data_IF_082920258502
#
_entry.id   IF_082920258502
#
_cell.length_a   1.000
_cell.length_b   1.000
_cell.length_c   1.000
_cell.angle_alpha   90.00
_cell.angle_beta   90.00
_cell.angle_gamma   90.00
#
_symmetry.space_group_name_H-M   'P 1'
#
loop_
_entity.id
_entity.type
_entity.pdbx_description
1 polymer ?
#
# COMPACT_ATOMS: atom_id res chain seq x y z
N UNK A 1 -3.79 -0.26 15.80
CA UNK A 1 -3.81 0.80 14.90
C UNK A 1 -5.25 0.74 14.27
N UNK A 2 -6.22 1.32 14.32
CA UNK A 2 -7.55 1.16 13.83
C UNK A 2 -7.79 2.13 12.26
N UNK A 3 -8.85 1.79 11.44
CA UNK A 3 -9.04 2.35 10.34
C UNK A 3 -8.95 3.89 10.59
N UNK A 4 -9.48 4.37 11.22
CA UNK A 4 -9.50 6.14 11.53
C UNK A 4 -8.10 6.51 11.93
N UNK A 5 -7.71 5.86 12.74
CA UNK A 5 -6.14 6.29 13.15
C UNK A 5 -5.11 6.34 11.89
N UNK A 6 -5.60 5.73 11.21
CA UNK A 6 -4.65 5.55 9.54
C UNK A 6 -5.04 6.69 8.66
N UNK A 7 -6.89 6.46 8.70
CA UNK A 7 -6.78 7.56 7.61
C UNK A 7 -6.28 8.97 8.39
N UNK A 8 -6.03 9.10 9.60
CA UNK A 8 -5.69 10.76 10.39
C UNK A 8 -4.43 10.51 9.92
N UNK A 9 -3.28 9.45 9.88
CA UNK A 9 -2.14 9.65 9.47
C UNK A 9 -1.76 10.09 8.10
N UNK A 10 -2.72 9.07 6.99
CA UNK A 10 -3.00 9.44 5.49
C UNK A 10 -2.60 11.09 5.33
N UNK A 11 -3.97 11.47 5.90
CA UNK A 11 -4.43 13.00 5.85
C UNK A 11 -3.49 14.34 6.07
N UNK A 12 -2.68 13.63 7.41
CA UNK A 12 -1.84 14.68 7.62
C UNK A 12 -0.45 14.78 6.78
N UNK A 13 -0.16 13.28 6.36
CA UNK A 13 0.86 13.49 5.29
C UNK A 13 0.43 14.27 3.77
N UNK A 14 -0.94 14.21 3.57
CA UNK A 14 -1.08 14.40 2.18
C UNK A 14 -1.71 16.52 2.59
N UNK A 15 -1.64 16.79 3.90
CA UNK A 15 -1.54 17.98 4.17
C UNK A 15 -0.08 18.76 4.45
N UNK A 16 1.22 18.38 3.56
CA UNK A 16 2.34 18.55 4.00
C UNK A 16 2.83 18.75 2.34
N UNK A 17 1.65 18.06 1.05
CA UNK A 17 1.87 18.35 0.07
C UNK A 17 2.02 19.83 -0.75
N UNK A 18 2.84 20.30 -1.11
CA UNK A 18 2.37 21.76 -1.57
C UNK A 18 1.44 22.01 -2.66
N UNK A 19 1.20 23.03 -2.78
CA UNK A 19 0.16 23.24 -3.86
C UNK A 19 0.06 23.60 -5.08
N UNK A 20 1.53 22.83 -5.57
CA UNK A 20 1.81 22.76 -7.02
C UNK A 20 1.72 21.74 -7.76
N UNK A 21 1.26 20.86 -7.07
CA UNK A 21 0.97 19.38 -7.72
C UNK A 21 -0.51 18.76 -7.48
N UNK A 22 -1.68 19.89 -8.68
CA UNK A 22 -2.43 19.09 -8.53
C UNK A 22 -3.36 18.04 -9.41
N UNK A 23 -2.40 17.44 -9.85
CA UNK A 23 -2.59 16.39 -10.57
C UNK A 23 -2.34 15.01 -9.59
N UNK A 24 -1.26 15.23 -9.20
CA UNK A 24 -0.66 13.88 -8.74
C UNK A 24 -1.37 13.83 -6.86
N UNK A 25 -2.39 15.53 -6.02
CA UNK A 25 -2.92 15.39 -5.35
C UNK A 25 -4.45 14.51 -5.65
N UNK A 26 -5.00 14.99 -7.34
CA UNK A 26 -5.95 14.61 -7.71
C UNK A 26 -6.45 12.47 -7.66
N UNK A 27 -4.77 12.36 -8.07
CA UNK A 27 -4.74 10.52 -8.60
C UNK A 27 -4.62 9.84 -7.06
N UNK A 28 -4.35 10.34 -6.26
CA UNK A 28 -4.12 9.92 -4.94
C UNK A 28 -5.35 10.00 -4.11
N UNK A 29 -6.61 11.19 -4.40
CA UNK A 29 -7.62 10.96 -3.53
C UNK A 29 -8.62 10.10 -4.43
N UNK A 30 -8.44 10.15 -6.12
CA UNK A 30 -9.12 9.21 -6.71
C UNK A 30 -8.68 7.78 -6.63
N UNK A 31 -7.79 7.17 -5.96
CA UNK A 31 -7.15 5.98 -5.48
C UNK A 31 -7.49 5.58 -3.98
N UNK A 32 -7.78 6.88 -3.01
CA UNK A 32 -7.92 6.55 -1.36
C UNK A 32 -9.44 5.79 -1.27
N UNK A 33 -8.81 4.63 -0.65
CA UNK A 33 -10.28 3.73 -0.34
C UNK A 33 -10.09 3.90 1.12
N UNK A 34 -11.46 3.41 2.03
CA UNK A 34 -11.15 3.47 3.87
C UNK A 34 -10.30 2.12 4.23
N UNK A 35 -9.71 2.53 5.19
CA UNK A 35 -8.48 1.35 5.69
C UNK A 35 -9.39 -0.03 5.69
N UNK A 36 -8.93 -1.04 4.65
CA UNK A 36 -9.86 -2.50 4.68
C UNK A 36 -8.16 -3.00 5.24
N UNK A 37 -8.57 -4.14 6.14
CA UNK A 37 -7.75 -5.12 6.94
C UNK A 37 -7.88 -6.25 5.88
N UNK A 38 -6.47 -6.91 5.17
CA UNK A 38 -6.42 -7.77 4.66
C UNK A 38 -5.01 -8.26 4.75
N UNK A 39 -4.77 -9.89 3.59
CA UNK A 39 -3.44 -10.34 4.18
C UNK A 39 -2.68 -10.63 3.08
N UNK A 40 -1.36 -10.29 2.83
CA UNK A 40 -0.47 -9.95 1.97
C UNK A 40 0.68 -11.31 1.47
N UNK A 41 0.99 -11.63 0.88
CA UNK A 41 2.12 -12.46 1.04
C UNK A 41 3.61 -11.67 1.07
N UNK A 42 4.07 -12.19 1.81
CA UNK A 42 5.87 -11.36 1.44
C UNK A 42 6.57 -12.65 1.42
N UNK A 43 7.42 -11.91 0.22
CA UNK A 43 8.65 -13.16 -0.31
C UNK A 43 10.08 -13.06 0.37
N UNK A 44 10.46 -13.15 1.17
CA UNK A 44 12.07 -13.44 2.08
C UNK A 44 12.61 -14.45 1.23
N UNK A 45 13.92 -13.93 0.88
CA UNK A 45 15.24 -15.01 0.11
C UNK A 45 16.09 -15.03 1.19
N UNK A 46 16.06 -16.46 2.03
CA UNK A 46 16.94 -16.70 3.04
C UNK A 46 17.90 -18.32 2.60
N UNK A 47 19.14 -17.85 2.59
CA UNK A 47 19.79 -18.90 1.95
C UNK A 47 19.92 -19.34 0.69
N UNK A 48 19.25 -18.56 -0.29
CA UNK A 48 19.52 -18.79 -1.67
C UNK A 48 17.75 -19.35 -1.60
N UNK A 49 16.79 -19.67 -0.99
CA UNK A 49 15.55 -20.01 -0.69
C UNK A 49 14.57 -18.80 -0.68
N UNK A 50 13.29 -19.28 -1.42
CA UNK A 50 12.31 -18.44 -1.24
C UNK A 50 11.55 -18.83 0.04
N UNK A 51 11.06 -18.23 0.86
CA UNK A 51 9.77 -18.68 2.03
C UNK A 51 8.80 -17.47 1.60
N UNK A 52 7.97 -17.68 2.13
CA UNK A 52 6.26 -16.91 2.35
C UNK A 52 6.01 -16.50 3.52
N UNK A 53 5.68 -15.64 3.76
CA UNK A 53 5.30 -15.20 5.41
C UNK A 53 3.73 -14.39 4.77
N UNK A 54 3.07 -14.74 5.77
CA UNK A 54 1.88 -13.94 5.81
C UNK A 54 2.21 -12.80 6.41
N UNK A 55 1.49 -11.44 6.05
CA UNK A 55 1.44 -9.91 6.81
C UNK A 55 0.28 -9.26 6.77
N UNK A 56 -0.70 -9.13 7.90
CA UNK A 56 -1.96 -8.86 8.31
C UNK A 56 -1.12 -7.13 7.76
N UNK A 57 -2.56 -6.34 7.16
CA UNK A 57 -2.04 -5.13 6.86
C UNK A 57 -3.39 -4.22 6.55
N UNK A 58 -3.67 -3.16 5.78
CA UNK A 58 -4.48 -2.32 6.14
C UNK A 58 -4.62 -1.73 4.53
N UNK A 59 -5.46 -2.16 3.19
CA UNK A 59 -5.40 -1.26 2.25
C UNK A 59 -5.65 -0.25 2.56
N UNK A 60 -5.06 0.76 1.58
CA UNK A 60 -5.62 2.37 1.77
C UNK A 60 -5.60 3.08 0.70
N UNK A 61 -4.89 2.62 -0.84
CA UNK A 61 -5.31 2.83 -1.91
C UNK A 61 -4.88 2.15 -3.41
N UNK A 62 -5.69 1.97 -4.01
CA UNK A 62 -5.98 1.64 -5.36
C UNK A 62 -5.63 2.36 -6.36
N UNK A 63 -5.32 1.80 -7.28
CA UNK A 63 -5.09 2.31 -8.60
C UNK A 63 -6.43 1.83 -9.40
N UNK A 64 -7.41 3.11 -9.94
CA UNK A 64 -8.91 3.38 -9.89
C UNK A 64 -9.61 2.07 -10.37
N UNK A 65 -10.34 1.85 -9.89
CA UNK A 65 -11.56 1.18 -9.87
C UNK A 65 -11.85 0.44 -11.64
N UNK A 66 -11.20 -1.17 -11.53
CA UNK A 66 -12.50 -1.58 -12.93
C UNK A 66 -10.64 -2.44 -13.49
N UNK A 67 -9.53 -2.22 -13.01
CA UNK A 67 -8.81 -3.13 -13.49
C UNK A 67 -8.34 -4.48 -12.01
N UNK A 68 -8.43 -5.34 -12.50
CA UNK A 68 -8.46 -6.66 -11.06
C UNK A 68 -6.41 -6.23 -11.03
N UNK A 69 -5.68 -5.74 -12.01
CA UNK A 69 -4.39 -6.24 -11.48
C UNK A 69 -3.44 -4.93 -11.25
N UNK A 70 -3.82 -4.02 -10.70
CA UNK A 70 -3.47 -2.40 -10.63
C UNK A 70 -2.54 -3.02 -9.21
N UNK A 71 -1.44 -1.89 -8.62
CA UNK A 71 -0.82 -1.77 -7.62
C UNK A 71 -1.85 -1.15 -6.72
N UNK A 72 -1.45 -1.56 -5.67
CA UNK A 72 -1.93 -1.13 -4.53
C UNK A 72 -0.98 -0.35 -3.10
N UNK A 73 -1.62 0.74 -2.68
CA UNK A 73 -0.70 0.72 -1.34
C UNK A 73 -1.51 0.38 0.16
N UNK A 74 -0.40 -0.28 0.92
CA UNK A 74 -0.96 -0.65 1.81
C UNK A 74 -0.06 -0.41 3.06
N UNK A 75 -0.61 -0.49 4.57
CA UNK A 75 0.10 0.22 5.64
C UNK A 75 0.04 -1.41 7.19
N UNK A 76 1.08 -1.23 7.33
CA UNK A 76 1.22 -2.20 8.54
C UNK A 76 1.59 -1.79 9.76
N UNK A 77 0.59 -1.83 10.41
CA UNK A 77 0.58 -1.20 11.92
C UNK A 77 1.41 -1.61 13.29
N UNK A 78 2.01 -3.14 12.45
CA UNK A 78 2.84 -3.32 13.82
C UNK A 78 4.77 -3.06 13.28
N UNK A 79 5.06 -2.30 12.14
CA UNK A 79 6.01 -1.82 11.21
C UNK A 79 5.52 -0.05 11.61
N UNK A 80 4.75 0.48 11.52
CA UNK A 80 4.63 1.53 11.08
C UNK A 80 4.92 2.19 9.97
N UNK A 81 4.81 1.29 8.90
CA UNK A 81 5.16 2.07 7.54
C UNK A 81 4.12 1.65 6.01
N UNK A 82 4.09 2.47 5.32
CA UNK A 82 3.97 1.93 4.36
C UNK A 82 4.08 0.92 2.92
N UNK A 83 3.65 0.21 1.99
CA UNK A 83 4.38 -0.24 1.18
C UNK A 83 3.48 -0.51 -0.06
N UNK A 84 4.29 -1.19 -0.76
CA UNK A 84 3.37 -1.59 -2.26
C UNK A 84 2.42 -3.08 -2.65
N UNK A 85 1.35 -3.48 -2.76
CA UNK A 85 1.10 -4.65 -3.32
C UNK A 85 0.58 -4.47 -4.23
N UNK A 86 1.00 -6.20 -5.06
CA UNK A 86 0.05 -6.09 -6.32
C UNK A 86 -0.73 -7.75 -6.45
N UNK A 87 -1.46 -8.52 -7.18
CA UNK A 87 -2.04 -9.54 -7.24
C UNK A 87 -0.72 -10.89 -7.54
N UNK A 88 0.25 -10.09 -8.13
CA UNK A 88 1.46 -10.87 -7.91
C UNK A 88 1.33 -11.63 -9.60
N UNK A 89 2.08 -12.76 -9.41
CA UNK A 89 2.23 -13.24 -10.87
C UNK A 89 1.29 -14.39 -11.14
N UNK A 90 0.60 -14.60 -12.55
CA UNK A 90 -0.20 -15.97 -12.83
C UNK A 90 0.02 -17.11 -12.45
N UNK A 91 -0.84 -17.58 -11.57
CA UNK A 91 -1.12 -18.64 -10.06
C UNK A 91 -0.48 -18.69 -8.99
N UNK A 92 -0.33 -17.05 -8.33
CA UNK A 92 -0.05 -17.34 -6.95
C UNK A 92 -1.40 -16.69 -6.34
N UNK A 93 -1.75 -17.14 -5.52
CA UNK A 93 -3.41 -17.00 -4.69
C UNK A 93 -3.39 -15.79 -3.49
N UNK A 94 -3.37 -14.78 -4.13
CA UNK A 94 -3.46 -13.67 -3.27
C UNK A 94 -2.70 -12.57 -3.54
N UNK A 95 -1.78 -11.14 -2.30
CA UNK A 95 -1.76 -9.94 -3.40
C UNK A 95 -0.09 -9.94 -2.38
N UNK A 96 0.61 -9.78 -3.32
CA UNK A 96 2.37 -10.37 -2.79
C UNK A 96 2.68 -8.48 -2.86
N UNK A 97 3.42 -8.35 -1.41
CA UNK A 97 4.26 -7.31 -0.90
C UNK A 97 5.57 -7.49 -1.58
N UNK A 98 5.78 -6.13 -2.36
CA UNK A 98 7.03 -5.70 -3.13
C UNK A 98 7.85 -4.89 -2.24
N UNK A 99 7.58 -4.59 -1.40
CA UNK A 99 8.21 -3.62 -0.63
C UNK A 99 7.37 -2.81 0.30
N UNK A 100 8.28 -2.25 1.02
CA UNK A 100 7.99 -1.10 2.30
C UNK A 100 8.31 -0.01 2.07
N UNK A 101 8.52 1.19 1.96
CA UNK A 101 8.74 2.59 1.16
C UNK A 101 8.72 3.50 2.31
N UNK A 102 8.44 3.72 3.32
CA UNK A 102 8.07 4.61 4.95
C UNK A 102 7.07 4.83 4.92
N UNK A 103 6.56 6.31 4.15
CA UNK A 103 5.27 6.77 4.49
C UNK A 103 4.62 6.55 2.99
N UNK A 104 3.59 7.24 3.25
CA UNK A 104 2.16 7.19 2.32
C UNK A 104 2.94 7.66 1.10
N UNK A 105 3.37 8.67 0.83
CA UNK A 105 3.85 9.41 0.04
C UNK A 105 4.74 8.90 -1.10
N UNK A 106 5.97 8.35 -0.36
CA UNK A 106 7.07 7.88 -0.28
C UNK A 106 6.45 6.64 -1.43
N UNK A 107 5.32 5.69 -0.61
CA UNK A 107 5.19 4.71 -1.59
C UNK A 107 3.90 5.18 -2.78
N UNK A 108 3.47 5.93 -2.65
CA UNK A 108 2.57 6.36 -3.86
C UNK A 108 3.70 6.82 -5.16
N UNK A 109 4.70 7.59 -4.41
CA UNK A 109 5.24 7.85 -6.00
C UNK A 109 6.69 6.98 -6.40
N UNK A 110 6.53 5.80 -5.72
CA UNK A 110 7.42 4.05 -5.93
C UNK A 110 6.33 3.61 -6.68
N UNK A 111 4.94 3.98 -7.39
CA UNK A 111 4.20 3.62 -8.40
C UNK A 111 4.96 4.08 -9.67
#
# INVERSE_FOLDING_TARGET
MNAQEIEEQIRKQLALLESNIDEELTMIQQGLVPPEPLTVILRLVEEGRVRLQQEHVWLVWTEQSGIEDGYQIIYNPDKDLFGITTTGFPGEDGLVLLGYCGDFLESFRAL
#
